data_IF_260340239671
#
_entry.id   IF_260340239671
#
_cell.length_a   1.000
_cell.length_b   1.000
_cell.length_c   1.000
_cell.angle_alpha   90.00
_cell.angle_beta   90.00
_cell.angle_gamma   90.00
#
_symmetry.space_group_name_H-M   'P 1'
#
loop_
_entity.id
_entity.type
_entity.pdbx_description
1 polymer ?
#
# COMPACT_ATOMS: atom_id res chain seq x y z
N UNK A 1 -22.57 -25.32 11.83
CA UNK A 1 -21.94 -24.24 12.34
C UNK A 1 -20.59 -24.34 11.82
N UNK A 2 -20.04 -23.46 10.57
CA UNK A 2 -18.85 -22.97 9.83
C UNK A 2 -18.39 -21.53 10.48
N UNK A 3 -17.71 -21.80 11.58
CA UNK A 3 -16.82 -20.83 12.16
C UNK A 3 -15.67 -20.67 11.19
N UNK A 4 -15.72 -19.44 10.12
CA UNK A 4 -14.43 -19.47 8.90
C UNK A 4 -14.06 -17.86 9.82
N UNK A 5 -13.07 -18.44 10.52
CA UNK A 5 -11.90 -17.58 11.39
C UNK A 5 -10.88 -17.24 9.71
N UNK A 6 -11.33 -15.94 9.17
CA UNK A 6 -10.77 -15.28 8.21
C UNK A 6 -9.75 -14.08 9.13
N UNK A 7 -8.75 -14.27 9.57
CA UNK A 7 -7.93 -13.24 10.13
C UNK A 7 -6.75 -13.61 9.98
N UNK A 8 -6.12 -13.03 8.99
CA UNK A 8 -4.79 -12.86 8.79
C UNK A 8 -3.79 -13.87 7.11
N UNK A 9 -4.26 -12.45 6.59
CA UNK A 9 -3.46 -12.46 5.04
C UNK A 9 -1.96 -11.71 5.58
N UNK A 10 -1.24 -12.32 6.33
CA UNK A 10 0.05 -11.89 6.66
C UNK A 10 0.58 -12.64 5.06
N UNK A 11 0.77 -11.56 4.16
CA UNK A 11 1.58 -11.87 2.96
C UNK A 11 3.00 -12.39 3.76
N UNK A 12 3.55 -12.94 3.95
CA UNK A 12 4.84 -14.12 3.67
C UNK A 12 4.91 -13.97 2.52
N UNK A 13 5.33 -13.11 1.37
CA UNK A 13 5.94 -13.64 0.77
C UNK A 13 7.02 -14.43 0.63
N UNK A 14 6.73 -15.51 -0.52
CA UNK A 14 8.17 -16.23 -0.11
C UNK A 14 9.39 -15.20 -0.66
N UNK A 15 10.63 -15.45 0.07
CA UNK A 15 12.00 -14.75 0.29
C UNK A 15 12.08 -14.77 -1.38
N UNK A 16 12.24 -15.80 -2.16
CA UNK A 16 12.13 -15.66 -3.76
C UNK A 16 11.39 -14.53 -4.44
N UNK A 17 10.36 -14.37 -4.09
CA UNK A 17 9.46 -12.85 -4.25
C UNK A 17 9.65 -11.42 -3.77
N UNK A 18 10.87 -11.45 -2.78
CA UNK A 18 11.34 -10.37 -2.44
C UNK A 18 11.77 -9.31 -3.03
N UNK A 19 12.13 -8.07 -3.52
CA UNK A 19 12.60 -7.02 -4.30
C UNK A 19 13.80 -7.17 -3.28
N UNK A 20 14.66 -7.79 -4.22
CA UNK A 20 16.50 -7.58 -4.06
C UNK A 20 16.75 -6.54 -3.53
N UNK A 21 16.74 -5.34 -4.41
CA UNK A 21 17.09 -4.10 -4.37
C UNK A 21 16.70 -3.17 -3.07
N UNK A 22 15.53 -4.07 -2.72
CA UNK A 22 15.49 -3.00 -1.07
C UNK A 22 16.12 -3.87 -0.08
N UNK A 23 16.51 -5.36 -0.46
CA UNK A 23 17.31 -5.63 0.55
C UNK A 23 18.62 -5.37 0.54
N UNK A 24 19.17 -4.94 -0.68
CA UNK A 24 20.52 -4.24 -0.62
C UNK A 24 20.99 -3.00 0.13
N UNK A 25 19.69 -2.01 -0.21
CA UNK A 25 19.75 -0.44 -0.12
C UNK A 25 19.93 -0.68 1.74
N UNK A 26 19.00 -1.64 2.48
CA UNK A 26 18.83 -1.50 3.69
C UNK A 26 20.21 -2.29 4.32
N UNK A 27 21.08 -2.86 3.65
CA UNK A 27 22.10 -3.23 3.68
C UNK A 27 23.41 -2.23 3.90
N UNK A 28 22.99 -1.43 2.83
CA UNK A 28 24.12 -0.32 2.51
C UNK A 28 23.98 0.62 3.67
N UNK A 29 22.43 0.73 3.92
CA UNK A 29 22.54 2.37 4.88
C UNK A 29 23.06 1.53 6.41
N UNK A 30 22.39 -0.14 7.20
CA UNK A 30 23.13 -0.26 7.57
C UNK A 30 24.36 -0.22 7.58
N UNK A 31 25.32 -0.15 6.89
CA UNK A 31 26.82 -0.25 6.65
C UNK A 31 27.41 1.14 6.62
N UNK A 32 26.66 1.55 6.18
CA UNK A 32 27.15 3.44 5.81
C UNK A 32 27.19 3.89 7.82
N UNK A 33 26.16 3.23 8.55
CA UNK A 33 25.47 4.22 9.83
C UNK A 33 27.10 3.38 10.92
N UNK A 34 27.80 4.69 11.53
CA UNK A 34 28.69 4.46 12.38
C UNK A 34 28.27 3.82 14.08
N UNK A 35 29.05 2.92 13.94
CA UNK A 35 28.68 1.98 15.58
C UNK A 35 27.91 3.04 16.50
N UNK A 36 28.44 3.94 17.13
CA UNK A 36 28.06 4.84 18.00
C UNK A 36 25.96 5.14 17.92
N UNK A 37 25.79 5.06 17.07
CA UNK A 37 24.12 4.94 16.51
C UNK A 37 23.62 3.80 16.24
N UNK A 38 24.35 2.25 15.60
CA UNK A 38 23.35 1.11 15.10
C UNK A 38 22.51 0.77 15.73
N UNK A 39 22.88 0.61 17.06
CA UNK A 39 21.51 0.06 17.71
C UNK A 39 20.54 1.24 17.91
N UNK A 40 20.77 2.66 18.15
CA UNK A 40 19.34 3.26 18.12
C UNK A 40 18.69 3.27 16.22
N UNK A 41 19.17 3.24 15.51
CA UNK A 41 19.09 3.44 14.39
C UNK A 41 18.11 2.17 13.82
N UNK A 42 19.20 0.69 14.07
CA UNK A 42 17.85 -0.46 13.77
C UNK A 42 16.71 -0.58 14.94
N UNK A 43 16.78 -0.09 15.91
CA UNK A 43 15.54 0.04 16.46
C UNK A 43 14.78 0.61 15.72
N UNK A 44 15.14 1.79 14.88
CA UNK A 44 14.09 3.50 14.40
C UNK A 44 13.58 2.62 13.40
N UNK A 45 14.49 1.97 12.26
CA UNK A 45 14.21 0.98 11.35
C UNK A 45 13.11 0.06 11.38
N UNK A 46 13.40 -0.93 12.29
CA UNK A 46 12.54 -1.85 12.88
C UNK A 46 11.15 -1.46 13.48
N UNK A 47 10.80 -0.34 13.94
CA UNK A 47 9.90 0.54 14.38
C UNK A 47 9.43 1.11 13.10
N UNK A 48 9.94 1.82 11.90
CA UNK A 48 9.58 2.03 10.75
C UNK A 48 8.83 1.10 10.05
N UNK A 49 9.45 -0.30 9.56
CA UNK A 49 8.99 -1.39 8.91
C UNK A 49 7.27 -2.08 9.33
N UNK A 50 7.37 -2.20 10.36
CA UNK A 50 6.17 -1.77 11.48
C UNK A 50 5.26 -1.12 11.39
N UNK A 51 5.61 -0.33 11.22
CA UNK A 51 4.46 0.79 11.12
C UNK A 51 3.98 1.38 9.48
N UNK A 52 4.73 0.80 8.78
CA UNK A 52 4.78 0.83 7.25
C UNK A 52 3.38 -0.09 6.88
N UNK A 53 3.37 -1.40 7.41
CA UNK A 53 2.26 -2.38 7.38
C UNK A 53 1.20 -1.46 7.86
N UNK A 54 0.97 -1.22 8.98
CA UNK A 54 0.18 -1.06 9.46
C UNK A 54 -0.66 0.32 9.29
N UNK A 55 0.29 1.42 8.19
CA UNK A 55 0.28 2.36 7.37
C UNK A 55 -0.69 1.70 6.43
N UNK A 56 -0.30 0.75 5.96
CA UNK A 56 -1.18 0.25 4.61
C UNK A 56 -2.62 -0.34 4.81
N UNK A 57 -2.30 -0.91 6.07
CA UNK A 57 -3.84 -1.94 6.25
C UNK A 57 -5.55 -0.32 6.84
N UNK A 58 -4.14 0.75 7.53
CA UNK A 58 -5.45 1.96 7.68
C UNK A 58 -5.59 2.57 6.39
N UNK A 59 -4.59 2.92 5.52
CA UNK A 59 -5.17 3.40 4.39
C UNK A 59 -6.04 2.62 3.76
N UNK A 60 -5.94 1.22 3.50
CA UNK A 60 -6.55 0.44 2.64
C UNK A 60 -8.16 0.16 3.20
N UNK A 61 -8.56 0.52 4.59
CA UNK A 61 -9.80 0.80 5.19
C UNK A 61 -10.22 2.40 4.81
N UNK A 62 -9.60 2.91 5.56
CA UNK A 62 -9.88 4.62 5.12
C UNK A 62 -10.07 4.99 4.01
N UNK A 63 -8.97 4.65 3.41
CA UNK A 63 -9.27 5.79 1.68
C UNK A 63 -8.74 4.61 0.76
N UNK A 64 -9.56 4.13 0.38
CA UNK A 64 -9.91 2.64 -0.44
C UNK A 64 -9.74 3.41 -1.89
N UNK A 65 -9.85 4.80 -2.51
CA UNK A 65 -10.14 5.56 -3.84
C UNK A 65 -8.42 6.21 -3.81
N UNK A 66 -7.62 5.90 -2.89
CA UNK A 66 -6.13 6.33 -3.27
C UNK A 66 -5.21 6.12 -4.29
N UNK A 67 -5.44 4.95 -4.74
CA UNK A 67 -4.90 4.37 -5.51
C UNK A 67 -5.59 4.84 -7.25
N UNK A 68 -6.48 5.17 -7.05
CA UNK A 68 -7.54 5.61 -8.61
C UNK A 68 -7.21 6.98 -8.95
N UNK A 69 -7.29 6.99 -10.18
CA UNK A 69 -7.37 8.53 -10.99
C UNK A 69 -7.97 9.26 -10.57
N UNK A 70 -7.86 10.66 -11.12
CA UNK A 70 -8.91 11.90 -10.94
C UNK A 70 -10.45 11.54 -10.87
N UNK A 71 -10.63 10.69 -12.42
CA UNK A 71 -12.03 10.25 -13.58
C UNK A 71 -12.25 8.88 -12.46
N UNK A 72 -11.51 8.11 -11.99
CA UNK A 72 -11.86 6.98 -11.22
C UNK A 72 -12.72 7.59 -9.96
N UNK A 73 -12.25 8.09 -9.19
CA UNK A 73 -12.72 8.83 -8.07
C UNK A 73 -13.65 9.51 -8.03
N UNK A 74 -13.90 10.07 -9.39
CA UNK A 74 -15.55 10.96 -9.01
C UNK A 74 -16.10 9.75 -9.81
N UNK A 75 -16.07 8.77 -10.85
CA UNK A 75 -16.87 7.44 -11.06
C UNK A 75 -17.28 6.65 -9.72
N UNK A 76 -16.42 6.42 -9.18
CA UNK A 76 -16.39 6.12 -7.99
C UNK A 76 -17.28 6.49 -6.68
N UNK A 77 -17.37 8.27 -7.12
CA UNK A 77 -18.17 8.69 -5.56
C UNK A 77 -19.71 9.09 -6.68
N UNK A 78 -19.82 9.15 -7.75
CA UNK A 78 -20.89 9.26 -8.16
C UNK A 78 -21.55 7.84 -7.95
N UNK A 79 -21.02 6.66 -8.40
CA UNK A 79 -22.14 5.25 -7.60
C UNK A 79 -22.50 5.30 -6.35
N UNK A 80 -21.43 6.00 -5.57
CA UNK A 80 -21.76 5.61 -4.02
C UNK A 80 -23.40 6.72 -3.43
N UNK A 81 -23.66 7.27 -4.56
CA UNK A 81 -24.88 7.98 -4.36
C UNK A 81 -25.71 7.35 -5.53
N UNK A 82 -26.03 6.55 -6.42
CA UNK A 82 -26.55 5.88 -7.78
C UNK A 82 -26.75 6.68 -8.49
N UNK A 83 -25.35 7.52 -9.27
CA UNK A 83 -25.34 7.50 -9.88
C UNK A 83 -24.38 7.32 -11.00
N UNK A 84 -24.54 7.56 -12.33
CA UNK A 84 -23.35 7.56 -13.14
C UNK A 84 -22.64 8.35 -13.93
N UNK A 85 -21.25 8.39 -14.04
CA UNK A 85 -20.60 9.38 -15.03
C UNK A 85 -21.02 10.14 -16.29
N UNK A 86 -21.39 11.31 -16.52
CA UNK A 86 -21.77 11.49 -17.61
C UNK A 86 -20.89 11.36 -18.63
N UNK A 87 -20.86 10.82 -19.88
CA UNK A 87 -20.14 10.72 -20.82
C UNK A 87 -19.42 11.99 -21.63
N UNK A 88 -17.99 12.00 -21.87
CA UNK A 88 -17.43 12.98 -22.59
C UNK A 88 -18.14 13.05 -23.91
N UNK A 89 -18.01 14.31 -24.31
CA UNK A 89 -18.51 14.46 -25.38
C UNK A 89 -17.58 14.03 -26.59
N UNK A 90 -16.59 13.92 -26.38
CA UNK A 90 -15.15 13.32 -27.01
C UNK A 90 -15.70 11.69 -27.27
N UNK A 91 -16.06 11.11 -26.52
CA UNK A 91 -16.44 9.76 -26.42
C UNK A 91 -17.50 9.06 -27.71
N UNK A 92 -19.15 10.21 -27.61
CA UNK A 92 -19.84 10.31 -28.36
C UNK A 92 -19.70 10.48 -29.77
N UNK A 93 -18.72 10.30 -30.62
CA UNK A 93 -18.28 10.65 -31.65
C UNK A 93 -17.40 9.60 -32.38
N UNK A 94 -17.28 8.90 -31.30
CA UNK A 94 -16.36 7.30 -31.34
C UNK A 94 -17.27 6.03 -32.02
N UNK A 95 -18.45 5.93 -31.55
CA UNK A 95 -19.34 4.96 -32.03
C UNK A 95 -20.04 5.68 -33.52
#
# INVERSE_FOLDING_TARGET
>A
MHIVLSYGRFTRHPRSTRSRITALNFRTILESTPSANFDSNTQNAITFLRSQRIHKTLLDRYNPLVDLTAEERIEATARRVGLNMPITPQEKNAE
#
